data_IF_096965957360
#
_entry.id   IF_096965957360
#
_cell.length_a   1.000
_cell.length_b   1.000
_cell.length_c   1.000
_cell.angle_alpha   90.00
_cell.angle_beta   90.00
_cell.angle_gamma   90.00
#
_symmetry.space_group_name_H-M   'P 1'
#
loop_
_entity.id
_entity.type
_entity.pdbx_description
1 polymer ?
#
# COMPACT_ATOMS: atom_id res chain seq x y z
N UNK A 1 0.33 -14.25 -16.42
CA UNK A 1 -0.40 -14.32 -16.71
C UNK A 1 -1.26 -15.12 -16.08
N UNK A 2 -1.11 -16.91 -15.90
CA UNK A 2 -1.78 -18.17 -15.56
C UNK A 2 -1.92 -18.13 -14.09
N UNK A 3 -0.86 -17.47 -12.91
CA UNK A 3 -1.17 -17.04 -11.90
C UNK A 3 -2.57 -16.19 -11.71
N UNK A 4 -2.69 -15.15 -11.89
CA UNK A 4 -3.80 -14.28 -12.00
C UNK A 4 -5.49 -15.09 -12.48
N UNK A 5 -5.01 -15.53 -13.71
CA UNK A 5 -6.66 -16.39 -13.64
C UNK A 5 -6.72 -17.60 -12.73
N UNK A 6 -5.44 -18.07 -12.31
CA UNK A 6 -5.91 -19.48 -10.99
C UNK A 6 -6.83 -18.69 -9.69
N UNK A 7 -6.11 -17.79 -9.54
CA UNK A 7 -6.82 -16.57 -8.90
C UNK A 7 -7.54 -16.20 -8.71
N UNK A 8 -8.48 -15.50 -9.51
CA UNK A 8 -9.77 -15.30 -9.97
C UNK A 8 -11.19 -16.65 -10.26
N UNK A 9 -10.25 -17.88 -10.56
CA UNK A 9 -11.21 -18.63 -10.48
C UNK A 9 -11.24 -20.01 -9.21
N UNK A 10 -10.17 -19.21 -8.32
CA UNK A 10 -10.19 -19.74 -7.03
C UNK A 10 -11.25 -18.90 -5.63
N UNK A 11 -11.78 -17.36 -6.35
CA UNK A 11 -12.32 -16.48 -5.55
C UNK A 11 -14.12 -16.89 -4.84
N UNK A 12 -13.89 -17.23 -3.95
CA UNK A 12 -15.70 -17.78 -3.11
C UNK A 12 -15.97 -16.87 -2.54
N UNK A 13 -15.93 -15.84 -2.60
CA UNK A 13 -16.89 -14.84 -2.14
C UNK A 13 -16.46 -13.10 -2.77
N UNK A 14 -17.50 -12.07 -2.76
CA UNK A 14 -17.04 -10.72 -3.42
C UNK A 14 -15.89 -9.76 -3.16
N UNK A 15 -15.38 -10.37 -4.20
CA UNK A 15 -13.53 -9.56 -3.90
C UNK A 15 -13.57 -8.46 -5.16
N UNK A 16 -13.13 -6.75 -4.76
CA UNK A 16 -13.06 -6.08 -5.93
C UNK A 16 -11.43 -5.29 -5.83
N UNK A 17 -11.33 -4.80 -6.97
CA UNK A 17 -10.01 -3.97 -6.94
C UNK A 17 -10.15 -2.40 -6.79
N UNK A 18 -9.89 -1.85 -6.39
CA UNK A 18 -10.45 -0.47 -6.30
C UNK A 18 -9.18 0.65 -6.61
N UNK A 19 -9.00 1.20 -8.21
CA UNK A 19 -8.02 2.16 -8.09
C UNK A 19 -8.28 2.99 -8.24
N UNK A 20 -7.29 3.87 -7.53
CA UNK A 20 -7.22 5.29 -7.07
C UNK A 20 -6.18 6.50 -7.66
N UNK A 21 -5.73 7.38 -8.11
CA UNK A 21 -5.72 8.71 -8.54
C UNK A 21 -5.20 9.63 -7.03
N UNK A 22 -4.20 9.55 -6.70
CA UNK A 22 -4.47 10.35 -5.55
C UNK A 22 -2.82 11.16 -5.28
N UNK A 23 -2.54 12.46 -5.03
CA UNK A 23 -1.64 13.23 -4.66
C UNK A 23 -0.67 12.38 -3.32
N UNK A 24 0.72 12.25 -3.88
CA UNK A 24 1.36 11.62 -2.65
C UNK A 24 2.53 12.50 -1.87
N UNK A 25 2.16 12.76 -0.71
CA UNK A 25 2.92 13.12 0.05
C UNK A 25 4.44 12.66 0.31
N UNK A 26 5.65 13.14 -0.13
CA UNK A 26 6.75 12.80 -0.45
C UNK A 26 8.05 13.54 1.08
N UNK A 27 7.01 14.36 1.51
CA UNK A 27 7.51 14.93 2.90
C UNK A 27 8.08 13.76 3.76
N UNK A 28 7.50 12.75 4.15
CA UNK A 28 8.05 11.94 5.42
C UNK A 28 9.45 11.36 4.89
N UNK A 29 9.36 11.37 3.56
CA UNK A 29 10.58 10.53 2.74
C UNK A 29 11.95 11.31 2.45
N UNK A 30 11.78 12.67 2.17
CA UNK A 30 12.29 13.81 1.95
C UNK A 30 13.17 13.98 3.46
N UNK A 31 12.31 13.88 4.53
CA UNK A 31 12.71 14.08 6.11
C UNK A 31 13.28 13.35 6.26
N UNK A 32 13.21 11.75 6.35
CA UNK A 32 13.87 10.38 6.34
C UNK A 32 15.13 10.23 5.58
N UNK A 33 15.42 11.09 4.10
CA UNK A 33 16.66 11.28 3.87
C UNK A 33 17.59 12.33 4.58
N UNK A 34 17.16 13.14 4.96
CA UNK A 34 17.71 14.77 5.72
C UNK A 34 18.40 13.56 7.11
N UNK A 35 17.66 13.10 7.63
CA UNK A 35 17.83 12.97 8.70
C UNK A 35 19.29 11.33 8.96
N UNK A 36 18.85 10.49 8.01
CA UNK A 36 19.98 9.53 7.27
C UNK A 36 20.81 9.50 6.71
N UNK A 37 21.15 10.58 6.11
CA UNK A 37 22.32 11.01 5.09
C UNK A 37 23.38 11.41 5.82
N UNK A 38 23.11 11.65 7.18
CA UNK A 38 25.00 11.84 8.21
C UNK A 38 25.31 10.81 8.50
N UNK A 39 24.72 9.71 8.35
CA UNK A 39 25.23 8.01 9.03
C UNK A 39 25.77 7.27 7.79
N UNK A 40 25.42 7.83 6.35
CA UNK A 40 26.31 7.44 5.65
C UNK A 40 27.70 7.22 5.40
N UNK A 41 28.30 5.71 5.39
CA UNK A 41 29.42 5.76 5.45
C UNK A 41 30.84 6.47 4.38
N UNK A 42 29.96 7.46 3.55
CA UNK A 42 30.87 7.86 2.62
C UNK A 42 30.37 9.25 2.44
N UNK A 43 30.94 10.20 2.22
CA UNK A 43 31.07 11.62 1.98
C UNK A 43 29.97 11.76 0.57
N UNK A 44 30.00 11.08 -0.21
CA UNK A 44 29.97 11.18 -1.28
C UNK A 44 28.28 10.45 -1.34
N UNK A 45 27.77 9.48 -0.72
CA UNK A 45 26.90 8.72 -0.45
C UNK A 45 25.97 10.18 0.46
N UNK A 46 26.75 10.86 1.36
CA UNK A 46 25.56 11.52 1.99
C UNK A 46 25.21 12.96 1.13
N UNK A 47 25.75 13.39 0.47
CA UNK A 47 26.10 14.33 -0.64
C UNK A 47 25.03 14.09 -1.89
N UNK A 48 24.99 12.84 -2.38
CA UNK A 48 23.89 12.10 -3.14
C UNK A 48 22.55 12.08 -2.33
N UNK A 49 23.03 11.27 -1.05
CA UNK A 49 21.31 11.62 -0.52
C UNK A 49 20.47 12.70 -0.38
N UNK A 50 21.34 14.10 0.46
CA UNK A 50 20.69 15.24 0.30
C UNK A 50 20.65 15.88 -1.02
N UNK A 51 21.14 15.67 -2.34
CA UNK A 51 20.80 16.44 -3.76
C UNK A 51 19.63 15.13 -4.06
N UNK A 52 19.21 13.95 -3.50
CA UNK A 52 18.11 13.51 -3.89
C UNK A 52 16.71 14.07 -3.28
N UNK A 53 16.96 14.22 -1.33
CA UNK A 53 15.86 14.72 -1.21
C UNK A 53 15.49 16.03 -1.61
N UNK A 54 16.23 16.72 -1.66
CA UNK A 54 16.33 18.38 -2.75
C UNK A 54 15.08 17.96 -3.77
N UNK A 55 15.66 17.29 -4.33
CA UNK A 55 15.02 16.85 -5.72
C UNK A 55 13.72 16.28 -5.78
N UNK A 56 13.40 15.32 -4.34
CA UNK A 56 12.08 14.98 -4.11
C UNK A 56 11.85 16.37 -3.31
N UNK A 57 11.66 17.01 -2.93
CA UNK A 57 11.10 18.17 -2.36
C UNK A 57 10.40 18.65 -3.36
N UNK A 58 11.61 18.99 -4.75
CA UNK A 58 11.40 20.03 -5.66
C UNK A 58 10.09 19.30 -6.46
N UNK A 59 10.57 18.01 -7.11
CA UNK A 59 9.02 16.95 -7.47
C UNK A 59 8.13 17.67 -6.19
N UNK A 60 7.91 17.57 -5.58
CA UNK A 60 6.53 17.73 -4.68
C UNK A 60 5.83 18.89 -4.69
N UNK A 61 6.64 19.89 -4.87
CA UNK A 61 6.28 21.31 -4.98
C UNK A 61 5.65 21.76 -6.46
N UNK A 62 6.53 20.62 -7.30
CA UNK A 62 5.52 20.91 -8.83
C UNK A 62 3.94 20.60 -8.94
N UNK A 63 3.47 20.09 -7.79
CA UNK A 63 1.92 19.91 -7.85
C UNK A 63 1.32 18.40 -8.78
N UNK A 64 2.15 18.26 -9.56
CA UNK A 64 1.55 17.06 -10.57
C UNK A 64 2.18 15.99 -10.10
N UNK A 65 2.32 15.76 -9.08
CA UNK A 65 2.69 13.71 -8.19
C UNK A 65 1.68 12.87 -8.29
N UNK A 66 0.83 12.17 -9.06
CA UNK A 66 -0.06 11.46 -9.07
C UNK A 66 0.67 10.13 -8.99
N UNK A 67 -0.40 9.68 -7.64
CA UNK A 67 0.18 8.29 -7.74
C UNK A 67 -0.77 7.61 -7.72
N UNK A 68 -0.70 5.79 -8.66
CA UNK A 68 -2.08 5.21 -8.41
C UNK A 68 -1.87 4.10 -7.83
N UNK A 69 -3.06 4.31 -6.31
CA UNK A 69 -2.98 3.27 -5.15
C UNK A 69 -4.02 2.12 -5.91
N UNK A 70 -3.52 0.99 -5.79
CA UNK A 70 -5.02 -0.41 -6.24
C UNK A 70 -4.43 -0.84 -5.24
N UNK A 71 -5.93 -1.18 -4.42
CA UNK A 71 -6.87 -1.48 -3.42
C UNK A 71 -7.65 -3.10 -3.54
N UNK A 72 -7.20 -4.04 -2.57
CA UNK A 72 -7.82 -5.51 -2.69
C UNK A 72 -8.81 -5.46 -1.80
N UNK A 73 -10.00 -5.37 -1.89
CA UNK A 73 -10.83 -5.51 -0.73
C UNK A 73 -11.92 -6.41 -1.18
N UNK A 74 -11.28 -7.70 -0.04
CA UNK A 74 -12.21 -8.49 0.20
C UNK A 74 -13.75 -8.35 1.28
N UNK A 75 -14.50 -8.27 0.76
CA UNK A 75 -16.25 -7.69 1.55
C UNK A 75 -16.74 -8.95 2.01
N UNK A 76 -17.47 -9.32 3.07
CA UNK A 76 -18.36 -10.34 3.24
C UNK A 76 -20.09 -9.44 2.88
N UNK A 77 -20.73 -10.17 1.87
CA UNK A 77 -21.88 -9.81 1.98
C UNK A 77 -22.83 -9.55 3.53
N UNK A 78 -23.29 -8.33 3.65
CA UNK A 78 -24.01 -8.32 4.97
C UNK A 78 -24.45 -9.72 5.28
N UNK A 79 -24.32 -10.43 6.46
CA UNK A 79 -24.93 -11.89 7.09
C UNK A 79 -26.23 -11.52 7.30
N UNK A 80 -27.14 -12.75 6.61
CA UNK A 80 -27.93 -12.90 7.05
C UNK A 80 -28.04 -12.92 8.75
N UNK A 81 -29.32 -11.79 9.67
CA UNK A 81 -29.48 -12.11 10.74
C UNK A 81 -28.69 -12.67 12.26
N UNK A 82 -28.74 -14.19 11.39
CA UNK A 82 -28.02 -15.25 12.10
C UNK A 82 -26.65 -15.25 11.99
N UNK A 83 -25.90 -15.33 11.55
CA UNK A 83 -24.71 -15.22 11.31
C UNK A 83 -23.69 -14.37 12.36
N UNK A 84 -23.01 -15.59 12.76
CA UNK A 84 -22.14 -14.36 13.80
C UNK A 84 -20.59 -13.36 13.04
N UNK A 85 -20.72 -11.83 13.36
CA UNK A 85 -19.70 -10.87 12.87
C UNK A 85 -18.39 -11.69 12.87
N UNK A 86 -18.18 -12.42 14.06
CA UNK A 86 -16.22 -12.79 13.67
C UNK A 86 -16.00 -14.10 13.06
N UNK A 87 -16.88 -14.79 12.43
CA UNK A 87 -17.17 -16.11 11.07
C UNK A 87 -17.02 -15.11 9.70
N UNK A 88 -17.69 -13.64 9.86
CA UNK A 88 -17.79 -13.18 8.25
C UNK A 88 -16.34 -12.44 8.82
N UNK A 89 -15.42 -12.03 9.66
CA UNK A 89 -14.46 -11.35 9.41
C UNK A 89 -13.00 -12.27 9.15
N UNK A 90 -13.36 -13.32 9.80
CA UNK A 90 -12.28 -14.63 9.49
C UNK A 90 -12.48 -14.94 7.93
N UNK A 91 -13.59 -15.07 7.11
CA UNK A 91 -13.72 -15.39 5.89
C UNK A 91 -13.07 -14.50 4.95
N UNK A 92 -13.06 -13.17 4.96
CA UNK A 92 -12.68 -11.96 4.57
C UNK A 92 -11.51 -11.91 4.61
N UNK A 93 -10.57 -12.25 5.83
CA UNK A 93 -9.09 -12.47 6.14
C UNK A 93 -8.69 -13.33 5.41
N UNK A 94 -9.44 -14.50 5.24
CA UNK A 94 -8.89 -15.79 4.82
C UNK A 94 -8.64 -15.65 3.17
N UNK A 95 -9.25 -15.05 3.06
CA UNK A 95 -9.65 -14.46 1.15
C UNK A 95 -8.54 -13.82 0.98
N UNK A 96 -8.07 -12.58 1.76
CA UNK A 96 -6.95 -11.92 1.75
C UNK A 96 -5.75 -12.84 1.67
N UNK A 97 -5.38 -13.44 2.35
CA UNK A 97 -4.56 -14.33 2.38
C UNK A 97 -4.48 -15.21 1.68
N UNK A 98 -5.30 -15.79 0.73
CA UNK A 98 -5.25 -16.81 0.01
C UNK A 98 -5.22 -15.82 -1.60
N UNK A 99 -5.26 -14.73 -1.83
CA UNK A 99 -4.99 -13.34 -2.41
C UNK A 99 -3.39 -13.29 -2.62
N UNK A 100 -3.03 -12.84 -1.43
CA UNK A 100 -1.54 -12.71 -1.14
C UNK A 100 -0.27 -14.20 -1.82
N UNK A 101 -0.95 -15.51 -1.56
CA UNK A 101 -0.84 -16.87 -2.21
C UNK A 101 -0.48 -17.28 -3.33
N UNK A 102 -2.23 -16.07 -4.04
CA UNK A 102 -2.59 -17.09 -5.43
C UNK A 102 -2.04 -15.77 -6.61
N UNK A 103 -1.51 -14.65 -5.78
CA UNK A 103 -1.20 -14.02 -6.88
C UNK A 103 0.42 -13.22 -6.97
N UNK A 104 1.02 -13.77 -6.00
CA UNK A 104 2.35 -14.21 -5.68
C UNK A 104 3.39 -14.64 -7.04
N UNK A 105 2.67 -15.61 -7.51
CA UNK A 105 3.23 -16.51 -8.93
C UNK A 105 3.12 -15.64 -10.22
N UNK A 106 2.22 -14.45 -9.97
CA UNK A 106 2.27 -14.10 -11.43
C UNK A 106 3.08 -12.44 -10.86
N UNK A 107 3.84 -12.41 -9.88
CA UNK A 107 4.77 -11.33 -9.37
C UNK A 107 3.70 -10.19 -9.16
N UNK A 108 2.61 -10.52 -8.74
CA UNK A 108 1.84 -9.45 -7.76
C UNK A 108 1.69 -9.18 -6.30
N UNK A 109 2.45 -8.54 -5.21
CA UNK A 109 2.38 -8.56 -4.21
C UNK A 109 0.90 -7.73 -3.75
N UNK A 110 0.77 -8.91 -2.56
CA UNK A 110 -0.37 -8.12 -1.80
C UNK A 110 -0.03 -7.57 0.06
N UNK A 111 -0.06 -6.58 0.18
CA UNK A 111 -0.04 -6.74 1.57
C UNK A 111 -0.98 -6.24 2.30
N UNK A 112 -1.28 -7.32 2.98
CA UNK A 112 -3.16 -7.10 4.01
C UNK A 112 -2.33 -6.29 4.75
N UNK A 113 -3.73 -4.99 5.28
CA UNK A 113 -3.75 -4.27 5.99
C UNK A 113 -4.30 -5.00 6.99
N UNK A 114 -3.85 -3.91 8.46
CA UNK A 114 -4.18 -4.19 9.12
C UNK A 114 -5.57 -3.50 10.02
N UNK A 115 -6.16 -3.13 11.09
CA UNK A 115 -7.51 -2.10 11.54
C UNK A 115 -7.45 -1.21 11.21
N UNK A 116 -5.89 -0.94 11.73
CA UNK A 116 -5.80 1.12 11.63
C UNK A 116 -5.28 1.73 10.27
N UNK A 117 -4.50 0.96 9.84
CA UNK A 117 -4.28 0.95 8.08
C UNK A 117 -5.34 1.12 7.22
N UNK A 118 -6.40 0.16 8.01
CA UNK A 118 -7.63 0.23 6.98
C UNK A 118 -8.79 1.50 7.23
N UNK A 119 -8.60 1.89 8.48
CA UNK A 119 -9.13 2.77 8.61
C UNK A 119 -8.65 4.03 8.32
N UNK A 120 -7.43 4.30 8.27
CA UNK A 120 -6.87 5.48 7.74
C UNK A 120 -6.56 5.29 5.84
N UNK A 121 -6.82 4.46 5.56
CA UNK A 121 -7.18 4.26 3.74
C UNK A 121 -8.68 4.67 3.60
N UNK A 122 -9.60 3.66 4.28
CA UNK A 122 -11.15 4.68 4.38
C UNK A 122 -11.35 6.10 4.43
N UNK A 123 -10.60 6.64 5.84
CA UNK A 123 -10.21 7.79 6.11
C UNK A 123 -9.73 8.59 5.03
N UNK A 124 -8.64 8.42 3.99
CA UNK A 124 -7.96 9.33 3.03
C UNK A 124 -8.56 9.13 2.24
N UNK A 125 -9.81 8.05 2.03
CA UNK A 125 -10.52 7.93 0.21
C UNK A 125 -11.85 8.94 0.46
N UNK A 126 -12.16 9.05 1.89
CA UNK A 126 -12.91 10.35 1.90
C UNK A 126 -12.71 11.52 2.44
N UNK A 127 -11.61 11.92 2.03
CA UNK A 127 -11.36 13.34 2.14
C UNK A 127 -10.45 13.44 0.55
N UNK A 128 -11.01 14.69 -0.24
CA UNK A 128 -10.38 15.25 -1.63
C UNK A 128 -9.87 15.39 -1.44
N UNK A 129 -9.02 16.50 -0.21
CA UNK A 129 -7.49 17.25 -0.83
C UNK A 129 -5.64 16.97 -0.35
N UNK A 130 -6.05 16.82 0.95
CA UNK A 130 -4.77 16.52 1.66
C UNK A 130 -3.55 15.24 0.31
N UNK A 131 -2.70 15.76 -0.02
CA UNK A 131 -2.23 14.68 0.28
C UNK A 131 -1.43 13.46 0.51
N UNK A 132 -1.48 12.14 0.27
CA UNK A 132 -1.66 10.64 1.58
C UNK A 132 -0.20 10.26 1.40
N UNK A 133 0.30 10.39 2.78
CA UNK A 133 1.70 9.62 2.81
C UNK A 133 1.68 8.48 1.74
N UNK A 134 2.91 8.00 1.12
CA UNK A 134 3.09 6.96 0.70
C UNK A 134 2.73 5.31 1.74
N UNK A 135 1.83 4.94 1.13
CA UNK A 135 1.94 3.29 2.28
C UNK A 135 3.53 3.02 2.18
N UNK A 136 3.44 2.98 3.80
CA UNK A 136 4.95 2.02 4.15
C UNK A 136 4.68 0.48 3.72
N UNK A 137 4.85 0.13 2.34
CA UNK A 137 5.06 -1.34 1.91
C UNK A 137 6.40 -1.94 2.28
N UNK A 138 7.07 -2.13 3.26
CA UNK A 138 8.11 -2.58 3.80
C UNK A 138 9.31 -2.86 2.46
N UNK A 139 9.47 -2.31 2.17
CA UNK A 139 11.05 -2.54 1.67
C UNK A 139 12.00 -3.22 2.90
N UNK A 140 11.36 -3.97 3.05
CA UNK A 140 12.67 -5.14 3.84
C UNK A 140 13.54 -5.49 3.06
N UNK A 141 14.12 -4.39 2.60
CA UNK A 141 15.78 -5.16 1.93
C UNK A 141 16.04 -6.05 2.77
N UNK A 142 15.97 -7.47 2.29
CA UNK A 142 16.80 -8.74 2.48
C UNK A 142 18.36 -8.38 3.10
N UNK A 143 18.86 -8.07 4.57
CA UNK A 143 19.68 -7.94 4.52
C UNK A 143 20.14 -9.45 4.79
N UNK A 144 21.39 -9.83 4.02
CA UNK A 144 21.82 -10.85 4.18
C UNK A 144 22.97 -11.11 5.18
#
# INVERSE_FOLDING_TARGET
>A
VAGFGRWLNSLTGPTQFLLRCHRTDLAPLVDQLHRSAPALPHPALERAARAHADYLAHLAGTGDLLTRQIVLVAREETPPRRARPSACSGRAAQRLQEATRGLAPAGIRVTPLDHEQTTALITATCNPDPPTPPLDTGAQGVEA
#
